data_IF_856729272213
#
_entry.id   IF_856729272213
#
_cell.length_a   1.000
_cell.length_b   1.000
_cell.length_c   1.000
_cell.angle_alpha   90.00
_cell.angle_beta   90.00
_cell.angle_gamma   90.00
#
_symmetry.space_group_name_H-M   'P 1'
#
loop_
_entity.id
_entity.type
_entity.pdbx_description
1 polymer ?
#
# COMPACT_ATOMS: atom_id res chain seq x y z
N UNK A 1 -19.40 11.69 8.12
CA UNK A 1 -20.17 10.78 7.59
C UNK A 1 -20.35 10.12 9.25
N UNK A 2 -21.25 8.90 8.41
CA UNK A 2 -21.89 7.83 9.68
C UNK A 2 -21.46 6.80 9.38
N UNK A 3 -20.51 5.82 10.58
CA UNK A 3 -20.23 4.73 10.08
C UNK A 3 -21.16 3.25 9.17
N UNK A 4 -22.40 3.92 9.02
CA UNK A 4 -23.56 3.10 8.05
C UNK A 4 -22.77 3.02 6.69
N UNK A 5 -22.60 4.71 6.63
CA UNK A 5 -22.40 5.32 5.18
C UNK A 5 -20.81 5.20 4.64
N UNK A 6 -20.39 4.96 5.55
CA UNK A 6 -19.03 4.35 5.38
C UNK A 6 -18.58 3.13 5.24
N UNK A 7 -19.50 1.77 5.63
CA UNK A 7 -19.48 0.44 5.32
C UNK A 7 -20.37 0.59 3.97
N UNK A 8 -21.08 1.48 3.51
CA UNK A 8 -22.13 1.43 2.35
C UNK A 8 -20.98 1.26 0.86
N UNK A 9 -20.12 2.53 1.31
CA UNK A 9 -19.35 2.76 0.55
C UNK A 9 -17.82 1.67 -0.03
N UNK A 10 -18.02 0.91 1.30
CA UNK A 10 -17.12 0.12 1.10
C UNK A 10 -17.57 -1.34 0.39
N UNK A 11 -18.95 -1.72 1.07
CA UNK A 11 -19.33 -2.40 0.02
C UNK A 11 -19.93 -2.50 -1.16
N UNK A 12 -19.89 -1.64 -1.63
CA UNK A 12 -19.97 -1.05 -2.93
C UNK A 12 -18.44 -1.09 -3.63
N UNK A 13 -17.47 -0.66 -3.08
CA UNK A 13 -15.82 -0.66 -3.58
C UNK A 13 -15.65 -2.46 -3.89
N UNK A 14 -15.77 -3.21 -2.63
CA UNK A 14 -15.87 -4.86 -2.33
C UNK A 14 -16.26 -5.23 -3.59
N UNK A 15 -18.01 -5.01 -4.12
CA UNK A 15 -18.16 -5.69 -5.29
C UNK A 15 -18.07 -5.17 -6.70
N UNK A 16 -17.32 -3.77 -6.80
CA UNK A 16 -16.81 -3.91 -7.75
C UNK A 16 -15.18 -4.22 -8.09
N UNK A 17 -14.47 -4.80 -6.58
CA UNK A 17 -13.50 -5.88 -6.85
C UNK A 17 -13.80 -7.13 -6.76
N UNK A 18 -14.43 -7.72 -6.60
CA UNK A 18 -14.93 -8.96 -6.72
C UNK A 18 -15.97 -9.47 -7.49
N UNK A 19 -16.37 -7.88 -8.93
CA UNK A 19 -17.09 -8.36 -10.14
C UNK A 19 -16.37 -8.90 -11.11
N UNK A 20 -14.92 -8.33 -10.62
CA UNK A 20 -13.86 -8.33 -11.65
C UNK A 20 -12.76 -9.79 -10.96
N UNK A 21 -13.37 -10.01 -10.16
CA UNK A 21 -12.02 -11.60 -9.74
C UNK A 21 -10.75 -10.16 -9.26
N UNK A 22 -10.93 -9.35 -8.54
CA UNK A 22 -9.93 -8.68 -8.17
C UNK A 22 -9.01 -8.41 -9.56
N UNK A 23 -8.83 -8.38 -10.37
CA UNK A 23 -8.36 -8.72 -11.36
C UNK A 23 -8.09 -7.21 -12.58
N UNK A 24 -7.13 -6.25 -13.00
CA UNK A 24 -7.57 -5.44 -13.43
C UNK A 24 -6.17 -4.25 -14.10
N UNK A 25 -6.21 -3.88 -14.11
CA UNK A 25 -5.57 -2.70 -14.81
C UNK A 25 -4.71 -1.93 -14.00
N UNK A 26 -2.80 -1.45 -14.18
CA UNK A 26 -2.03 -1.44 -13.50
C UNK A 26 -1.10 -0.71 -13.80
N UNK A 27 -0.35 0.39 -13.74
CA UNK A 27 0.98 0.89 -14.13
C UNK A 27 1.61 0.19 -14.28
N UNK A 28 2.26 -0.87 -14.41
CA UNK A 28 3.34 -1.15 -14.29
C UNK A 28 2.93 -2.58 -15.56
N UNK A 29 1.61 -2.69 -16.35
CA UNK A 29 0.83 -4.22 -17.04
C UNK A 29 1.82 -3.95 -18.35
N UNK A 30 2.96 -2.84 -19.07
CA UNK A 30 3.43 -2.61 -19.78
C UNK A 30 3.99 -4.26 -19.93
N UNK A 31 4.75 -3.99 -18.85
CA UNK A 31 5.63 -5.39 -18.96
C UNK A 31 5.20 -7.19 -18.96
N UNK A 32 4.07 -7.02 -18.58
CA UNK A 32 3.58 -8.20 -18.58
C UNK A 32 2.59 -8.81 -20.20
N UNK A 33 3.38 -7.57 -21.30
CA UNK A 33 2.77 -8.30 -22.29
C UNK A 33 4.08 -8.91 -23.18
N UNK A 34 3.63 -9.88 -24.02
CA UNK A 34 4.84 -10.58 -24.87
C UNK A 34 6.03 -9.63 -25.60
N UNK A 35 5.59 -8.63 -25.46
CA UNK A 35 6.56 -7.56 -26.43
C UNK A 35 7.38 -7.02 -25.21
N UNK A 36 7.38 -7.22 -24.33
CA UNK A 36 8.24 -7.02 -22.74
C UNK A 36 9.82 -7.88 -23.51
N UNK A 37 9.44 -9.10 -23.75
CA UNK A 37 10.70 -9.76 -24.11
C UNK A 37 11.86 -9.36 -25.43
N UNK A 38 11.05 -7.48 -25.86
CA UNK A 38 11.96 -7.01 -26.69
C UNK A 38 12.61 -5.68 -26.15
N UNK A 39 11.71 -5.58 -24.69
CA UNK A 39 12.32 -4.04 -23.83
C UNK A 39 13.88 -4.61 -23.29
N UNK A 40 14.65 -4.50 -23.94
CA UNK A 40 16.02 -5.69 -23.13
C UNK A 40 16.51 -4.34 -22.38
N UNK A 41 16.97 -3.45 -22.39
CA UNK A 41 17.13 -1.84 -21.71
C UNK A 41 15.83 -1.00 -20.75
N UNK A 42 16.35 -0.46 -19.89
CA UNK A 42 15.67 0.08 -19.05
C UNK A 42 14.61 0.92 -19.71
N UNK A 43 15.33 1.34 -20.49
CA UNK A 43 14.97 2.62 -21.47
C UNK A 43 13.50 2.40 -21.78
N UNK A 44 13.53 0.96 -22.51
CA UNK A 44 12.52 0.95 -23.74
C UNK A 44 11.18 -0.35 -22.22
N UNK A 45 11.74 -0.51 -21.64
CA UNK A 45 10.85 -1.15 -20.27
C UNK A 45 10.14 0.24 -20.03
N UNK A 46 10.63 1.17 -19.38
CA UNK A 46 10.27 2.63 -19.47
C UNK A 46 9.37 3.40 -20.01
N UNK A 47 9.62 3.21 -21.17
CA UNK A 47 8.78 3.50 -22.62
C UNK A 47 7.47 2.69 -22.84
N UNK A 48 7.30 1.47 -22.48
CA UNK A 48 6.50 -0.01 -23.07
C UNK A 48 5.47 0.36 -21.44
N UNK A 49 6.01 0.48 -20.79
CA UNK A 49 4.97 0.76 -18.88
C UNK A 49 4.67 2.63 -19.43
N UNK A 50 5.26 3.12 -19.60
CA UNK A 50 4.35 5.08 -19.99
C UNK A 50 3.58 4.85 -20.93
N UNK A 51 4.13 4.28 -21.60
CA UNK A 51 2.80 4.06 -23.21
C UNK A 51 1.20 3.48 -22.50
N UNK A 52 1.76 2.52 -21.81
CA UNK A 52 0.55 1.65 -21.63
C UNK A 52 -0.61 2.31 -20.66
N UNK A 53 0.53 3.14 -19.51
CA UNK A 53 0.01 3.66 -18.33
C UNK A 53 -0.72 5.01 -18.66
N UNK A 54 -0.25 6.19 -19.53
CA UNK A 54 -0.71 7.00 -19.89
C UNK A 54 -1.67 6.87 -21.53
N UNK A 55 -1.56 5.85 -21.95
CA UNK A 55 -3.03 5.96 -23.34
C UNK A 55 -4.76 6.87 -22.63
N UNK A 56 -4.76 7.81 -23.10
CA UNK A 56 -6.67 8.19 -22.58
C UNK A 56 -7.13 6.66 -22.99
N UNK A 57 -6.72 5.46 -24.19
CA UNK A 57 -7.71 4.18 -23.93
C UNK A 57 -6.95 3.00 -23.50
N UNK A 58 -7.61 2.29 -23.30
CA UNK A 58 -7.18 1.06 -22.66
C UNK A 58 -6.38 -0.51 -24.05
N UNK A 59 -5.24 -0.10 -24.05
CA UNK A 59 -4.64 -0.12 -25.65
C UNK A 59 -4.05 -2.14 -24.80
N UNK A 60 -4.16 -2.19 -23.46
CA UNK A 60 -3.82 -3.65 -22.79
C UNK A 60 -4.14 -4.86 -23.67
N UNK A 61 -4.97 -4.90 -24.49
CA UNK A 61 -5.67 -5.92 -25.44
C UNK A 61 -5.08 -6.55 -26.49
N UNK A 62 -4.75 -4.74 -27.54
CA UNK A 62 -3.95 -5.02 -28.47
C UNK A 62 -2.56 -5.27 -28.10
N UNK A 63 -2.02 -5.29 -26.94
CA UNK A 63 -0.78 -5.61 -26.36
C UNK A 63 -0.53 -6.82 -25.97
N UNK A 64 -1.97 -7.63 -25.93
CA UNK A 64 -2.30 -8.87 -25.42
C UNK A 64 -1.66 -8.70 -23.91
N UNK A 65 -1.95 -8.13 -23.27
CA UNK A 65 -1.80 -7.57 -22.10
C UNK A 65 -3.47 -8.49 -21.52
N UNK A 66 -3.22 -9.20 -20.68
CA UNK A 66 -4.77 -9.98 -19.81
C UNK A 66 -4.84 -9.41 -18.05
N UNK A 67 -6.24 -8.71 -18.21
CA UNK A 67 -6.20 -8.43 -16.58
C UNK A 67 -5.25 -9.26 -15.60
N UNK A 68 -4.92 -9.18 -14.80
CA UNK A 68 -4.26 -9.72 -13.68
C UNK A 68 -4.55 -9.21 -12.12
N UNK A 69 -5.06 -10.67 -11.35
CA UNK A 69 -5.06 -10.41 -9.79
C UNK A 69 -3.79 -10.70 -9.34
N UNK A 70 -3.47 -9.44 -8.23
CA UNK A 70 -2.32 -9.99 -7.36
C UNK A 70 -2.74 -10.13 -5.90
N UNK A 71 -1.58 -10.91 -5.35
CA UNK A 71 -1.82 -11.67 -4.06
C UNK A 71 -2.13 -10.15 -3.49
N UNK A 72 -0.81 -9.26 -3.53
CA UNK A 72 -1.52 -7.97 -2.69
C UNK A 72 -2.38 -6.99 -3.03
N UNK A 73 -3.20 -7.23 -3.83
CA UNK A 73 -4.45 -6.67 -3.63
C UNK A 73 -5.38 -7.19 -2.91
N UNK A 74 -5.14 -8.41 -2.88
CA UNK A 74 -6.24 -9.34 -2.28
C UNK A 74 -6.20 -9.66 -1.16
N UNK A 75 -5.19 -9.51 -0.77
CA UNK A 75 -4.13 -8.96 1.12
C UNK A 75 -4.67 -7.89 1.46
N UNK A 76 -4.77 -7.03 0.64
CA UNK A 76 -4.70 -5.72 1.18
C UNK A 76 -6.30 -5.98 1.29
N UNK A 77 -7.10 -6.42 0.92
CA UNK A 77 -8.55 -6.78 0.83
C UNK A 77 -9.25 -7.46 1.72
N UNK A 78 -8.39 -8.41 1.94
CA UNK A 78 -8.39 -9.06 3.30
C UNK A 78 -8.27 -8.58 4.71
N UNK A 79 -7.36 -7.50 5.16
CA UNK A 79 -7.29 -6.63 6.24
C UNK A 79 -8.33 -5.62 5.57
N UNK A 80 -8.70 -5.20 4.93
CA UNK A 80 -10.05 -4.28 5.20
C UNK A 80 -11.01 -4.47 5.03
N UNK A 81 -11.17 -5.97 5.09
CA UNK A 81 -12.86 -6.84 5.00
C UNK A 81 -12.33 -7.26 6.63
N UNK A 82 -11.54 -7.48 6.96
CA UNK A 82 -11.32 -8.20 8.54
C UNK A 82 -11.63 -7.06 9.87
N UNK A 83 -11.86 -5.73 9.19
CA UNK A 83 -12.15 -4.98 10.14
C UNK A 83 -13.84 -4.62 10.10
N UNK A 84 -14.70 -5.05 9.62
CA UNK A 84 -15.50 -5.84 9.31
C UNK A 84 -16.47 -6.89 9.70
N UNK A 85 -15.53 -7.96 10.50
CA UNK A 85 -14.99 -9.50 10.74
C UNK A 85 -16.20 -9.96 11.75
N UNK A 86 -17.45 -8.42 12.40
CA UNK A 86 -18.29 -9.01 12.84
C UNK A 86 -19.34 -9.21 11.84
N UNK A 87 -19.81 -9.01 11.22
CA UNK A 87 -20.43 -9.51 10.12
C UNK A 87 -19.92 -10.89 9.56
N UNK A 88 -20.97 -11.38 9.64
CA UNK A 88 -20.48 -13.19 8.93
C UNK A 88 -20.63 -12.93 7.31
N UNK A 89 -20.59 -11.92 6.27
CA UNK A 89 -20.59 -11.29 5.36
C UNK A 89 -19.59 -11.26 5.25
N UNK A 90 -18.97 -10.25 6.09
CA UNK A 90 -17.63 -9.89 5.44
C UNK A 90 -16.29 -10.39 6.35
N UNK A 91 -16.94 -11.53 7.49
CA UNK A 91 -16.18 -12.10 7.76
C UNK A 91 -15.66 -13.05 6.96
N UNK A 92 -16.78 -13.66 6.05
CA UNK A 92 -16.17 -14.81 5.05
C UNK A 92 -15.62 -14.15 3.90
N UNK A 93 -15.95 -12.88 3.76
CA UNK A 93 -14.99 -12.15 2.43
C UNK A 93 -13.62 -12.34 2.73
N UNK A 94 -13.16 -11.90 3.85
CA UNK A 94 -11.92 -11.53 4.77
C UNK A 94 -11.46 -12.67 4.48
N UNK A 95 -11.79 -14.07 4.69
CA UNK A 95 -10.82 -15.40 4.67
C UNK A 95 -11.07 -15.79 3.36
N UNK A 96 -11.76 -15.46 2.25
CA UNK A 96 -11.85 -16.09 1.04
C UNK A 96 -10.56 -15.31 0.65
N UNK A 97 -10.90 -13.86 0.79
CA UNK A 97 -9.33 -13.22 -0.15
C UNK A 97 -8.01 -13.42 0.81
N UNK A 98 -8.01 -14.08 1.88
CA UNK A 98 -6.87 -14.53 3.13
C UNK A 98 -6.46 -15.76 2.67
N UNK A 99 -7.27 -16.86 2.64
CA UNK A 99 -6.90 -18.01 1.79
C UNK A 99 -6.41 -18.42 0.28
N UNK A 100 -6.85 -17.33 -0.15
CA UNK A 100 -6.17 -17.35 -1.74
C UNK A 100 -4.87 -16.73 -1.65
N UNK A 101 -4.67 -15.34 -0.70
CA UNK A 101 -3.51 -14.91 -0.67
C UNK A 101 -2.48 -15.78 0.23
N UNK A 102 -2.88 -16.43 0.84
CA UNK A 102 -2.28 -17.52 1.31
C UNK A 102 -1.26 -18.88 0.65
N UNK A 103 -2.26 -19.04 -0.52
CA UNK A 103 -2.05 -19.68 -1.42
C UNK A 103 -0.59 -19.31 -2.46
N UNK A 104 -0.71 -17.77 -2.28
CA UNK A 104 0.43 -17.21 -3.20
C UNK A 104 1.75 -17.23 -2.68
N UNK A 105 1.59 -17.09 -1.12
CA UNK A 105 3.28 -17.54 -0.35
C UNK A 105 3.97 -18.36 -1.42
N UNK A 106 5.33 -17.71 -1.56
CA UNK A 106 6.48 -18.41 -2.32
C UNK A 106 6.78 -19.75 -1.69
N UNK A 107 8.10 -20.52 -2.28
CA UNK A 107 8.68 -21.66 -1.81
C UNK A 107 9.28 -21.68 -2.15
N UNK A 108 10.44 -23.18 -1.83
CA UNK A 108 12.23 -22.93 -1.72
C UNK A 108 12.40 -21.91 -1.63
N UNK A 109 13.56 -21.07 -2.04
CA UNK A 109 14.90 -20.31 -1.55
C UNK A 109 14.06 -18.91 -0.95
N UNK A 110 13.08 -18.50 -1.44
CA UNK A 110 11.87 -17.49 -0.71
C UNK A 110 10.54 -17.84 0.36
N UNK A 111 11.03 -19.20 0.53
CA UNK A 111 9.40 -19.76 1.37
C UNK A 111 9.42 -18.75 2.45
N UNK A 112 7.97 -18.64 2.48
CA UNK A 112 7.69 -17.57 3.51
C UNK A 112 7.30 -16.12 2.95
N UNK A 113 7.56 -15.71 1.52
CA UNK A 113 7.95 -14.40 1.00
C UNK A 113 6.54 -14.46 -0.06
N UNK A 114 6.22 -12.78 0.08
CA UNK A 114 5.63 -12.48 -1.52
C UNK A 114 6.01 -11.76 -2.54
N UNK A 115 6.38 -11.72 -4.08
CA UNK A 115 5.99 -10.93 -4.71
C UNK A 115 5.28 -10.16 -5.46
N UNK A 116 5.51 -9.23 -6.34
CA UNK A 116 4.35 -9.10 -7.31
C UNK A 116 4.51 -9.98 -8.49
N UNK A 117 3.34 -9.98 -9.02
CA UNK A 117 2.79 -11.04 -10.07
C UNK A 117 3.47 -11.06 -11.46
N UNK A 118 4.10 -9.36 -11.52
CA UNK A 118 4.99 -8.83 -12.51
C UNK A 118 6.51 -8.04 -13.02
N UNK A 119 6.87 -7.72 -13.96
CA UNK A 119 8.46 -7.17 -13.75
C UNK A 119 8.09 -6.10 -13.33
N UNK A 120 9.07 -5.44 -12.46
CA UNK A 120 8.88 -4.38 -12.13
C UNK A 120 10.10 -2.99 -12.67
N UNK A 121 9.60 -1.78 -13.48
CA UNK A 121 10.63 -1.41 -13.66
C UNK A 121 10.28 0.24 -13.37
N UNK A 122 11.09 0.67 -12.61
CA UNK A 122 10.98 1.70 -12.11
C UNK A 122 12.02 3.16 -12.28
N UNK A 123 12.20 4.48 -12.31
CA UNK A 123 13.25 4.72 -12.81
C UNK A 123 14.83 4.64 -12.03
N UNK A 124 14.74 3.69 -10.81
CA UNK A 124 15.83 3.79 -10.50
C UNK A 124 16.21 2.04 -10.45
N UNK A 125 15.24 1.23 -10.13
CA UNK A 125 15.57 0.17 -10.37
C UNK A 125 14.54 -0.89 -11.45
N UNK A 126 15.29 -1.38 -11.44
CA UNK A 126 14.26 -2.94 -12.51
C UNK A 126 14.27 -4.16 -11.61
N UNK A 127 13.71 -5.02 -11.20
CA UNK A 127 13.42 -6.51 -10.52
C UNK A 127 12.36 -7.14 -11.22
N UNK A 128 12.58 -8.57 -11.67
CA UNK A 128 11.79 -9.70 -11.88
C UNK A 128 10.55 -9.96 -11.08
N UNK A 129 9.49 -10.19 -11.58
CA UNK A 129 8.41 -11.14 -11.12
C UNK A 129 8.92 -12.34 -10.00
N UNK A 130 9.90 -12.96 -10.56
CA UNK A 130 10.13 -14.30 -9.64
C UNK A 130 10.78 -13.51 -8.06
N UNK A 131 11.17 -12.29 -7.90
CA UNK A 131 12.00 -11.68 -6.78
C UNK A 131 11.13 -11.17 -6.01
N UNK A 132 11.00 -12.20 -4.37
CA UNK A 132 10.45 -11.28 -3.78
C UNK A 132 10.59 -9.79 -3.17
N UNK A 133 9.43 -8.72 -2.92
CA UNK A 133 9.58 -7.70 -2.19
C UNK A 133 9.30 -7.39 -0.55
N UNK A 134 9.27 -6.07 -0.23
CA UNK A 134 8.74 -6.04 1.25
C UNK A 134 7.47 -5.40 1.09
N UNK A 135 7.19 -4.77 -0.02
CA UNK A 135 5.19 -4.15 -0.02
C UNK A 135 5.01 -5.11 -0.49
N UNK A 136 5.09 -6.29 -1.40
CA UNK A 136 4.43 -7.44 -1.66
C UNK A 136 4.24 -8.07 -0.32
N UNK A 137 5.32 -8.80 0.46
CA UNK A 137 4.94 -9.44 1.29
C UNK A 137 4.58 -8.57 2.43
N UNK A 138 4.33 -7.59 3.09
CA UNK A 138 3.93 -6.91 3.99
C UNK A 138 2.06 -6.96 3.46
N UNK A 139 1.76 -6.43 2.59
CA UNK A 139 0.26 -6.59 2.45
C UNK A 139 -0.53 -7.99 2.31
N UNK A 140 0.34 -9.08 1.84
CA UNK A 140 0.00 -10.58 1.62
C UNK A 140 -0.36 -10.87 3.14
N UNK A 141 0.61 -10.43 3.84
CA UNK A 141 1.16 -10.89 5.40
C UNK A 141 0.56 -10.51 6.34
N UNK A 142 -0.20 -9.20 6.17
CA UNK A 142 -1.25 -8.50 6.83
C UNK A 142 -2.43 -9.45 6.95
N UNK A 143 -2.90 -9.04 5.95
CA UNK A 143 -4.13 -9.90 5.07
C UNK A 143 -4.30 -11.32 5.88
N UNK A 144 -3.32 -12.45 5.59
CA UNK A 144 -3.29 -13.62 6.00
C UNK A 144 -3.06 -13.67 7.64
N UNK A 145 -2.22 -12.59 8.02
CA UNK A 145 -2.34 -12.34 9.91
C UNK A 145 -4.04 -12.12 10.16
N UNK A 146 -4.63 -11.23 9.55
CA UNK A 146 -5.94 -10.56 10.17
C UNK A 146 -7.00 -11.64 9.98
N UNK A 147 -6.60 -12.78 9.05
CA UNK A 147 -7.51 -13.29 8.92
C UNK A 147 -7.51 -14.92 9.11
N UNK A 148 -6.08 -15.47 10.23
CA UNK A 148 -5.82 -16.12 10.71
C UNK A 148 -5.72 -17.53 9.70
N UNK A 149 -5.05 -17.04 8.30
CA UNK A 149 -4.57 -17.65 7.48
C UNK A 149 -3.20 -18.61 7.33
N UNK A 150 -2.45 -17.72 7.98
CA UNK A 150 -0.79 -18.25 8.22
C UNK A 150 -1.38 -19.52 9.59
N UNK A 151 -0.66 -20.85 9.52
CA UNK A 151 -0.13 -21.55 10.30
C UNK A 151 0.93 -21.13 11.23
N UNK A 152 1.43 -22.08 12.42
CA UNK A 152 2.76 -21.58 12.68
C UNK A 152 3.45 -21.80 12.28
N UNK A 153 3.79 -22.84 11.00
CA UNK A 153 4.74 -23.32 10.28
C UNK A 153 5.30 -22.18 9.49
N UNK A 154 4.25 -21.72 8.54
CA UNK A 154 3.99 -20.37 7.76
C UNK A 154 4.34 -19.60 8.57
N UNK A 155 4.07 -19.10 9.24
CA UNK A 155 4.46 -18.10 10.29
C UNK A 155 5.87 -18.09 10.36
N UNK A 156 6.40 -18.91 10.93
CA UNK A 156 7.91 -19.34 10.97
C UNK A 156 8.89 -18.90 9.95
N UNK A 157 8.34 -19.62 8.82
CA UNK A 157 8.46 -19.20 7.62
C UNK A 157 8.88 -18.17 6.82
N UNK A 158 7.79 -17.03 7.24
CA UNK A 158 7.95 -15.64 6.80
C UNK A 158 8.78 -15.01 7.59
N UNK A 159 8.74 -15.41 8.69
CA UNK A 159 9.44 -14.58 10.38
C UNK A 159 11.10 -14.90 9.92
N UNK A 160 11.16 -15.98 9.46
CA UNK A 160 12.90 -16.57 9.04
C UNK A 160 13.39 -15.72 7.88
N UNK A 161 12.56 -16.17 6.64
CA UNK A 161 12.76 -15.25 5.75
C UNK A 161 13.26 -13.90 5.30
N UNK A 162 11.79 -13.50 6.08
CA UNK A 162 11.77 -11.52 6.04
C UNK A 162 13.39 -11.08 7.21
N UNK A 163 13.61 -11.58 7.59
CA UNK A 163 15.29 -11.61 8.39
C UNK A 163 16.50 -12.10 7.26
N UNK A 164 16.42 -13.46 7.53
CA UNK A 164 17.30 -13.96 6.44
C UNK A 164 17.49 -13.10 4.97
N UNK A 165 16.58 -13.04 4.10
CA UNK A 165 16.26 -12.14 2.72
C UNK A 165 16.53 -10.78 2.49
N UNK A 166 15.81 -10.40 3.64
CA UNK A 166 15.25 -9.05 3.85
C UNK A 166 15.85 -8.03 4.53
N UNK A 167 16.46 -8.31 5.75
CA UNK A 167 16.71 -7.70 6.80
C UNK A 167 18.31 -7.55 6.05
N UNK A 168 19.14 -5.99 6.28
CA UNK A 168 20.38 -5.72 5.91
C UNK A 168 21.23 -5.97 7.16
N UNK A 169 20.68 -6.33 8.21
CA UNK A 169 21.74 -5.67 9.60
C UNK A 169 21.58 -4.88 10.30
N UNK A 170 20.89 -3.53 9.39
CA UNK A 170 20.37 -2.46 9.52
C UNK A 170 18.76 -1.70 9.61
N UNK A 171 18.42 -2.27 8.20
CA UNK A 171 17.22 -2.00 8.08
C UNK A 171 16.96 -2.87 6.91
N UNK A 172 15.18 -3.19 6.54
CA UNK A 172 14.83 -4.08 5.71
C UNK A 172 14.76 -3.27 4.46
N UNK A 173 15.32 -3.84 3.13
CA UNK A 173 15.86 -3.73 2.44
C UNK A 173 14.15 -4.23 1.48
N UNK A 174 14.20 -3.10 0.21
CA UNK A 174 12.85 -3.58 -0.77
C UNK A 174 12.88 -4.93 -1.41
N UNK A 175 14.28 -5.14 -1.53
CA UNK A 175 14.35 -6.87 -2.03
C UNK A 175 15.95 -7.13 -1.88
N UNK A 176 15.65 -8.56 -2.26
CA UNK A 176 16.97 -9.14 -1.91
C UNK A 176 18.36 -8.27 -2.19
N UNK A 177 18.01 -8.47 -3.32
CA UNK A 177 19.13 -7.63 -4.76
C UNK A 177 19.38 -6.31 -4.08
N UNK A 178 18.91 -5.44 -3.75
CA UNK A 178 19.13 -4.06 -2.75
C UNK A 178 19.44 -3.47 -1.66
N UNK A 179 20.39 -3.12 -1.36
CA UNK A 179 20.52 -2.60 0.25
C UNK A 179 20.27 -0.95 0.23
N UNK A 180 19.69 -0.28 -0.34
CA UNK A 180 18.96 0.67 -0.66
C UNK A 180 18.06 0.93 0.44
N UNK A 181 18.35 2.32 1.72
CA UNK A 181 17.14 2.37 2.52
C UNK A 181 16.32 3.00 1.74
N UNK A 182 15.25 2.60 1.55
CA UNK A 182 14.04 3.12 0.80
C UNK A 182 12.92 3.29 2.47
N UNK A 183 12.39 4.63 3.03
CA UNK A 183 11.82 4.27 4.66
C UNK A 183 11.04 4.07 4.33
N UNK A 184 9.90 4.55 3.35
CA UNK A 184 8.94 3.35 3.45
C UNK A 184 8.53 1.66 3.70
N UNK A 185 9.75 1.39 2.43
CA UNK A 185 9.56 -0.25 2.13
C UNK A 185 10.07 -0.61 4.11
N UNK A 186 11.62 -0.24 4.29
CA UNK A 186 11.85 -0.53 5.79
C UNK A 186 11.49 -0.57 7.01
N UNK A 187 9.97 0.51 6.99
CA UNK A 187 8.92 0.94 7.83
C UNK A 187 7.95 -0.64 7.91
N UNK A 188 7.61 -0.39 7.06
CA UNK A 188 6.82 -1.89 6.47
C UNK A 188 7.20 -3.21 7.11
N UNK A 189 8.39 -3.19 6.64
CA UNK A 189 9.08 -4.42 7.29
C UNK A 189 9.12 -4.77 8.73
N UNK A 190 9.52 -2.92 8.95
CA UNK A 190 10.16 -3.01 11.18
C UNK A 190 8.00 -3.47 11.62
N UNK A 191 7.27 -2.71 10.84
CA UNK A 191 5.96 -2.93 11.79
C UNK A 191 5.50 -4.53 11.46
N UNK A 192 5.79 -5.46 10.22
CA UNK A 192 5.89 -6.82 9.89
C UNK A 192 6.44 -7.65 11.42
N UNK A 193 8.02 -7.18 11.17
CA UNK A 193 8.70 -7.86 12.36
C UNK A 193 8.24 -7.83 13.29
N UNK A 194 7.66 -6.26 14.24
CA UNK A 194 7.02 -6.46 15.41
C UNK A 194 5.55 -7.05 15.77
N UNK A 195 5.02 -7.20 14.66
CA UNK A 195 3.93 -7.96 14.66
C UNK A 195 4.20 -8.98 15.26
N UNK A 196 4.81 -10.25 13.77
CA UNK A 196 5.60 -11.55 13.96
C UNK A 196 6.08 -11.57 15.43
N UNK A 197 6.90 -11.20 15.73
CA UNK A 197 7.60 -11.28 17.23
C UNK A 197 6.59 -11.29 18.34
N UNK A 198 4.85 -10.86 18.29
CA UNK A 198 4.53 -10.67 19.34
C UNK A 198 3.63 -11.97 18.80
N UNK A 199 3.44 -12.78 17.95
CA UNK A 199 2.42 -13.68 17.77
C UNK A 199 2.43 -14.76 18.50
N UNK A 200 1.40 -15.20 19.65
CA UNK A 200 1.82 -16.55 19.95
C UNK A 200 1.86 -18.05 19.44
N UNK A 201 2.87 -18.79 20.10
CA UNK A 201 3.63 -19.59 19.54
C UNK A 201 4.93 -19.80 18.82
N UNK A 202 5.71 -18.18 18.05
CA UNK A 202 6.68 -17.77 17.72
C UNK A 202 7.89 -17.84 18.34
N UNK A 203 8.42 -19.16 17.68
CA UNK A 203 9.54 -19.44 18.86
C UNK A 203 10.66 -17.98 19.95
N UNK A 204 10.66 -17.81 20.77
CA UNK A 204 11.56 -16.96 21.70
C UNK A 204 12.79 -16.49 20.63
N UNK A 205 13.93 -17.45 20.55
CA UNK A 205 15.09 -16.66 19.53
C UNK A 205 14.58 -16.18 18.40
N UNK A 206 13.84 -16.75 17.79
CA UNK A 206 12.95 -15.96 16.18
C UNK A 206 12.86 -14.52 16.88
N UNK A 207 11.51 -14.58 17.38
CA UNK A 207 10.96 -13.37 18.20
C UNK A 207 11.66 -12.23 18.44
N UNK A 208 12.91 -12.80 19.33
CA UNK A 208 13.82 -11.51 19.66
C UNK A 208 14.70 -10.83 18.52
N UNK A 209 15.10 -11.86 17.79
CA UNK A 209 15.77 -10.95 16.55
C UNK A 209 14.76 -10.58 15.52
N UNK A 210 13.77 -10.66 15.55
CA UNK A 210 12.27 -9.68 14.92
C UNK A 210 12.72 -8.37 15.65
N UNK A 211 12.13 -8.43 16.78
CA UNK A 211 12.10 -7.42 17.55
C UNK A 211 13.84 -6.41 17.55
N UNK A 212 14.67 -6.84 17.68
CA UNK A 212 16.14 -6.20 17.23
C UNK A 212 16.19 -5.73 15.61
N UNK A 213 15.77 -6.49 15.15
CA UNK A 213 15.94 -5.89 13.53
C UNK A 213 14.71 -5.10 13.31
N UNK A 214 13.31 -4.79 13.76
CA UNK A 214 12.53 -4.10 13.93
C UNK A 214 13.16 -2.28 14.77
N UNK A 215 13.52 -2.75 15.82
CA UNK A 215 14.06 -1.52 16.71
C UNK A 215 15.07 -0.65 15.87
N UNK A 216 16.28 -1.51 15.19
CA UNK A 216 17.13 -1.25 14.43
C UNK A 216 16.48 -0.46 12.95
N UNK A 217 15.60 -1.31 12.55
CA UNK A 217 14.55 -0.32 11.54
C UNK A 217 13.91 0.68 11.47
N UNK A 218 13.64 0.62 12.56
CA UNK A 218 12.99 1.99 13.09
C UNK A 218 13.85 3.33 13.17
N UNK A 219 15.17 3.21 14.14
CA UNK A 219 16.23 3.84 14.10
C UNK A 219 16.75 4.31 13.09
N UNK A 220 17.08 3.57 12.00
CA UNK A 220 17.71 3.90 10.45
C UNK A 220 16.49 4.98 9.86
N UNK A 221 15.42 4.72 9.92
CA UNK A 221 14.35 6.15 9.31
C UNK A 221 14.34 6.84 10.25
N UNK A 222 13.96 7.12 11.99
CA UNK A 222 14.26 8.77 12.14
C UNK A 222 15.55 8.88 12.31
N UNK A 223 16.87 8.32 11.93
CA UNK A 223 17.67 9.02 11.55
C UNK A 223 17.78 9.80 10.36
N UNK A 224 17.29 9.44 9.79
CA UNK A 224 16.95 9.67 8.02
C UNK A 224 16.18 10.59 7.82
N UNK A 225 15.16 11.30 8.70
CA UNK A 225 14.39 12.59 8.81
C UNK A 225 14.80 13.61 8.59
N UNK A 226 15.03 14.51 8.02
CA UNK A 226 15.23 15.92 7.97
C UNK A 226 14.70 16.83 8.83
N UNK A 227 15.42 17.73 8.93
CA UNK A 227 15.02 18.76 10.11
C UNK A 227 13.60 19.26 9.84
N UNK A 228 12.69 19.52 8.98
CA UNK A 228 11.93 19.45 8.63
C UNK A 228 10.62 18.72 8.83
N UNK A 229 10.92 18.02 9.34
CA UNK A 229 10.29 16.61 9.41
C UNK A 229 9.97 15.57 8.33
N UNK A 230 9.97 16.23 7.04
CA UNK A 230 9.93 15.33 5.92
C UNK A 230 11.24 14.04 5.61
N UNK A 231 10.98 12.76 4.77
CA UNK A 231 11.53 11.85 4.39
C UNK A 231 11.88 11.86 2.71
N UNK A 232 13.04 12.02 2.62
CA UNK A 232 13.04 11.89 0.90
C UNK A 232 12.65 10.02 0.64
N UNK A 233 12.53 9.83 -0.39
CA UNK A 233 11.75 8.09 -0.66
C UNK A 233 12.95 7.32 -0.25
N UNK A 234 14.25 7.45 -0.32
CA UNK A 234 15.27 6.37 -0.21
C UNK A 234 16.63 7.55 -0.03
N UNK A 235 17.67 6.72 0.39
CA UNK A 235 18.97 7.26 0.35
C UNK A 235 19.94 7.19 -0.69
N UNK A 236 19.87 6.72 -1.72
CA UNK A 236 20.42 7.08 -3.09
C UNK A 236 20.45 8.41 -3.78
N UNK A 237 21.30 8.93 -4.30
CA UNK A 237 21.46 10.16 -4.89
C UNK A 237 19.97 10.78 -5.85
N UNK A 238 19.23 9.96 -6.50
CA UNK A 238 18.26 10.04 -7.16
C UNK A 238 16.73 9.69 -6.62
N UNK A 239 17.04 9.31 -5.38
CA UNK A 239 16.26 9.75 -4.30
C UNK A 239 15.15 10.25 -3.42
N UNK A 240 15.46 11.42 -3.54
CA UNK A 240 15.72 12.53 -2.76
C UNK A 240 14.13 13.05 -2.77
N UNK A 241 13.65 12.78 -3.17
CA UNK A 241 11.73 13.35 -3.45
C UNK A 241 11.08 13.09 -2.26
N UNK A 242 10.19 13.80 -2.37
CA UNK A 242 8.40 13.71 -1.40
C UNK A 242 7.48 13.96 -1.71
N UNK A 243 6.59 12.58 -1.43
CA UNK A 243 5.46 12.64 -2.40
C UNK A 243 4.16 11.96 -1.06
N UNK A 244 3.23 11.85 -1.45
CA UNK A 244 2.20 12.33 -0.61
C UNK A 244 2.04 10.46 0.12
N UNK A 245 1.77 9.67 -0.99
CA UNK A 245 1.53 7.99 -0.43
C UNK A 245 2.77 7.35 0.61
N UNK A 246 3.97 7.63 -0.14
CA UNK A 246 5.15 6.86 0.25
C UNK A 246 5.62 7.64 2.33
N UNK A 247 4.99 8.93 2.19
CA UNK A 247 5.09 9.31 3.75
C UNK A 247 4.21 8.91 4.05
N UNK A 248 2.72 8.81 3.66
CA UNK A 248 1.70 8.38 4.84
C UNK A 248 2.06 6.82 5.32
N UNK A 249 2.69 6.27 4.52
CA UNK A 249 3.22 4.53 4.83
C UNK A 249 4.24 4.90 5.63
N UNK A 250 5.25 5.89 5.28
CA UNK A 250 6.19 6.25 6.61
C UNK A 250 5.27 6.19 7.63
N UNK A 251 4.76 7.17 8.30
CA UNK A 251 3.63 7.56 9.29
C UNK A 251 3.07 6.02 10.03
N UNK A 252 2.28 5.54 9.15
CA UNK A 252 1.51 4.70 9.41
C UNK A 252 2.04 3.56 9.90
N UNK A 253 3.22 3.28 9.35
CA UNK A 253 4.15 2.08 9.45
C UNK A 253 5.40 2.29 10.96
N UNK A 254 5.44 3.52 10.89
CA UNK A 254 6.58 3.53 12.23
C UNK A 254 5.91 4.09 13.81
N UNK A 255 4.38 4.18 13.10
CA UNK A 255 3.11 4.29 14.34
C UNK A 255 3.22 2.85 14.73
N UNK A 256 2.72 2.30 13.61
CA UNK A 256 2.49 0.87 14.20
C UNK A 256 3.61 -0.07 14.53
N UNK A 257 4.93 0.02 14.15
CA UNK A 257 6.31 -0.59 14.59
C UNK A 257 6.42 0.02 15.92
N UNK A 258 6.34 1.03 16.05
CA UNK A 258 6.81 2.06 17.38
C UNK A 258 5.50 1.34 18.72
N UNK A 259 4.80 1.37 18.24
CA UNK A 259 3.35 0.96 19.20
C UNK A 259 3.70 -0.66 19.75
N UNK A 260 3.85 -1.73 18.24
CA UNK A 260 4.04 -2.83 18.48
C UNK A 260 5.66 -3.37 19.32
N UNK A 261 6.45 -2.20 19.21
CA UNK A 261 8.05 -2.54 20.34
C UNK A 261 7.48 -1.65 21.27
N UNK A 262 6.85 -0.75 22.32
CA UNK A 262 7.21 0.03 22.99
C UNK A 262 7.86 1.03 23.01
N UNK A 263 8.44 1.59 21.68
CA UNK A 263 9.18 2.90 21.42
C UNK A 263 8.87 4.02 21.97
N UNK A 264 9.62 5.24 22.28
CA UNK A 264 9.21 6.39 22.76
C UNK A 264 9.94 7.58 21.02
N UNK A 265 8.32 7.61 20.29
CA UNK A 265 8.80 7.81 18.98
C UNK A 265 8.03 9.41 18.83
N UNK A 266 7.19 9.89 19.20
CA UNK A 266 6.28 11.04 18.86
C UNK A 266 6.68 11.98 18.29
N UNK A 267 8.11 12.56 18.81
CA UNK A 267 8.86 13.80 18.30
C UNK A 267 8.79 13.83 16.86
N UNK A 268 9.45 12.30 16.71
CA UNK A 268 9.82 12.22 15.10
C UNK A 268 8.19 11.98 14.42
N UNK A 269 7.41 11.08 14.81
CA UNK A 269 6.19 11.20 14.37
C UNK A 269 5.46 12.57 14.50
N UNK A 270 5.54 13.19 14.67
CA UNK A 270 4.66 14.82 15.38
C UNK A 270 5.21 15.47 14.26
N UNK A 271 6.86 15.85 14.00
CA UNK A 271 7.34 16.62 13.21
C UNK A 271 6.82 15.78 11.63
N UNK A 272 7.04 15.07 11.80
CA UNK A 272 6.58 14.01 10.27
C UNK A 272 4.96 14.66 10.15
N UNK A 273 4.14 14.47 10.41
CA UNK A 273 3.00 14.23 10.97
C UNK A 273 2.32 16.03 9.96
N UNK A 274 3.33 16.55 10.42
CA UNK A 274 3.45 18.17 10.60
C UNK A 274 3.44 18.69 9.25
N UNK A 275 4.95 18.04 9.12
CA UNK A 275 5.46 18.10 7.68
C UNK A 275 4.59 17.59 6.24
N UNK A 276 3.85 16.42 6.70
CA UNK A 276 2.55 15.77 5.75
C UNK A 276 1.59 16.95 5.61
N UNK A 277 0.48 17.24 6.37
CA UNK A 277 -0.08 17.86 6.36
C UNK A 277 0.00 19.16 5.88
N UNK A 278 1.13 19.59 6.18
CA UNK A 278 1.35 21.22 5.68
C UNK A 278 2.17 20.92 4.11
N UNK A 279 2.46 20.40 3.82
CA UNK A 279 2.99 20.05 2.37
C UNK A 279 2.21 19.28 1.20
N UNK A 280 1.82 18.38 1.91
CA UNK A 280 0.82 17.06 1.30
C UNK A 280 -0.65 17.32 0.73
N UNK A 281 -1.03 18.38 1.14
CA UNK A 281 -2.53 18.76 1.40
C UNK A 281 -2.49 19.89 0.82
N UNK A 282 -3.59 20.38 0.46
CA UNK A 282 -4.05 22.07 -0.31
C UNK A 282 -5.42 22.17 0.80
N UNK A 283 -6.11 22.30 2.07
CA UNK A 283 -6.98 22.13 2.40
C UNK A 283 -7.04 20.70 2.57
N UNK A 284 -8.58 20.30 2.13
CA UNK A 284 -8.76 18.87 1.52
C UNK A 284 -8.08 18.19 0.47
N UNK A 285 -7.47 18.81 -0.17
CA UNK A 285 -6.79 18.18 -1.79
C UNK A 285 -5.68 17.70 -1.66
N UNK A 286 -5.50 16.41 -1.88
CA UNK A 286 -4.17 15.84 -1.58
C UNK A 286 -3.23 16.02 -2.60
N UNK A 287 -2.12 16.60 -2.21
CA UNK A 287 -1.21 16.70 -3.34
C UNK A 287 -0.26 15.56 -3.34
N UNK A 288 -0.25 15.52 -4.82
CA UNK A 288 1.33 14.33 -4.77
C UNK A 288 2.52 14.25 -4.48
N UNK A 289 3.04 15.58 -4.50
CA UNK A 289 4.92 15.42 -4.24
C UNK A 289 4.62 16.81 -3.70
N UNK A 290 5.55 16.85 -2.63
CA UNK A 290 5.48 18.27 -1.57
C UNK A 290 5.82 19.72 -2.24
N UNK A 291 6.79 19.23 -3.35
CA UNK A 291 7.84 20.21 -4.40
C UNK A 291 6.92 20.60 -5.59
N UNK A 292 5.87 20.85 -5.79
CA UNK A 292 5.21 21.28 -6.67
C UNK A 292 5.27 22.92 -7.08
N UNK A 293 6.02 23.74 -7.26
CA UNK A 293 5.71 24.65 -7.76
C UNK A 293 4.58 24.89 -8.23
N UNK A 294 3.27 25.46 -8.02
CA UNK A 294 2.19 25.76 -8.70
C UNK A 294 2.47 26.99 -9.84
N UNK A 295 3.07 26.31 -10.71
CA UNK A 295 3.82 27.42 -12.00
C UNK A 295 2.76 27.24 -12.96
N UNK A 296 1.73 28.40 -12.74
CA UNK A 296 0.75 28.95 -13.96
C UNK A 296 0.04 27.74 -14.46
N UNK A 297 -1.41 27.11 -13.88
CA UNK A 297 -2.44 26.36 -14.31
C UNK A 297 -1.67 24.68 -15.23
N UNK A 298 -0.80 23.90 -14.34
CA UNK A 298 -0.61 22.69 -14.67
C UNK A 298 -0.82 22.05 -13.52
N UNK A 299 -2.18 21.12 -14.00
CA UNK A 299 -3.16 20.93 -13.04
C UNK A 299 -2.29 19.93 -12.02
N UNK A 300 -2.90 20.00 -10.63
CA UNK A 300 -2.21 18.99 -10.03
C UNK A 300 -2.46 17.42 -10.09
N UNK A 301 -1.14 17.05 -10.07
CA UNK A 301 -1.17 15.39 -10.35
C UNK A 301 -2.01 14.62 -9.48
N UNK A 302 -3.10 14.47 -9.76
CA UNK A 302 -4.22 13.28 -9.24
C UNK A 302 -3.56 11.53 -9.71
N UNK A 303 -3.26 11.27 -8.50
CA UNK A 303 -2.49 9.63 -8.37
C UNK A 303 -3.93 8.72 -7.42
N UNK A 304 -4.74 8.14 -8.27
CA UNK A 304 -5.63 7.29 -7.27
C UNK A 304 -5.25 6.71 -6.01
N UNK A 305 -4.01 5.55 -5.97
CA UNK A 305 -3.54 5.11 -4.54
C UNK A 305 -2.75 6.19 -3.85
N UNK A 306 -2.32 7.71 -4.64
CA UNK A 306 -2.27 8.71 -3.52
C UNK A 306 -3.74 9.28 -2.66
N UNK A 307 -4.71 9.10 -3.03
CA UNK A 307 -6.05 9.56 -3.15
C UNK A 307 -6.50 8.78 -1.74
N UNK A 308 -6.26 7.87 -2.57
CA UNK A 308 -6.67 6.70 -0.97
C UNK A 308 -5.98 6.32 -0.20
N UNK A 309 -4.27 6.66 -0.16
CA UNK A 309 -3.58 6.94 0.87
C UNK A 309 -4.22 8.60 1.99
N UNK A 310 -4.04 8.56 1.27
CA UNK A 310 -4.61 10.51 1.84
C UNK A 310 -5.93 10.47 2.79
N UNK A 311 -7.15 9.57 2.08
CA UNK A 311 -8.29 9.77 2.80
C UNK A 311 -7.74 8.71 4.48
N UNK A 312 -6.87 7.62 4.34
CA UNK A 312 -6.73 6.62 5.03
C UNK A 312 -5.66 7.69 6.50
N UNK A 313 -5.15 8.41 5.82
CA UNK A 313 -4.15 9.44 6.11
C UNK A 313 -4.85 10.32 7.36
N UNK A 314 -5.80 10.92 6.67
CA UNK A 314 -6.83 12.09 7.38
C UNK A 314 -7.62 11.16 8.63
N UNK A 315 -7.78 10.18 8.18
CA UNK A 315 -8.62 9.20 9.24
C UNK A 315 -7.84 8.82 10.30
N UNK A 316 -6.70 8.78 10.50
CA UNK A 316 -5.25 8.59 11.28
C UNK A 316 -5.06 9.46 12.02
N UNK A 317 -4.73 10.61 10.94
CA UNK A 317 -4.39 12.09 11.59
C UNK A 317 -6.04 12.46 12.67
N UNK A 318 -7.29 12.55 11.95
CA UNK A 318 -8.11 13.03 13.23
C UNK A 318 -8.23 11.83 14.15
N UNK A 319 -7.97 10.30 14.36
CA UNK A 319 -7.78 9.25 15.18
C UNK A 319 -6.62 9.65 16.64
N UNK A 320 -5.81 10.36 15.86
CA UNK A 320 -4.21 11.07 16.88
C UNK A 320 -4.85 12.21 17.15
N UNK A 321 -5.88 13.20 16.51
CA UNK A 321 -5.75 14.83 16.80
C UNK A 321 -5.09 15.86 16.46
N UNK A 322 -4.64 15.37 15.15
CA UNK A 322 -3.53 16.15 14.86
C UNK A 322 -4.58 17.14 13.99
N UNK A 323 -5.49 16.98 13.32
CA UNK A 323 -6.54 17.91 12.55
C UNK A 323 -8.05 17.73 13.17
N UNK A 324 -8.43 18.53 12.90
CA UNK A 324 -10.09 18.64 13.55
C UNK A 324 -11.06 17.64 12.77
N UNK A 325 -11.85 17.79 14.35
CA UNK A 325 -12.98 16.53 13.60
C UNK A 325 -13.62 17.24 12.02
N UNK A 326 -13.88 16.15 11.47
CA UNK A 326 -14.47 16.23 9.51
C UNK A 326 -13.62 16.80 8.73
N UNK A 327 -12.26 17.01 9.00
CA UNK A 327 -11.40 17.00 8.11
C UNK A 327 -11.65 15.82 7.03
N UNK A 328 -11.33 14.42 8.10
CA UNK A 328 -11.51 13.06 6.69
C UNK A 328 -12.46 12.83 6.26
N UNK A 329 -13.87 13.64 6.43
CA UNK A 329 -14.80 13.42 5.45
C UNK A 329 -14.74 14.48 4.43
N UNK A 330 -14.13 15.58 4.68
CA UNK A 330 -13.97 17.02 3.66
C UNK A 330 -13.07 15.88 2.53
N UNK A 331 -11.99 15.29 3.01
CA UNK A 331 -11.35 14.37 1.64
C UNK A 331 -11.54 13.65 1.50
N UNK A 332 -12.49 12.75 2.02
CA UNK A 332 -12.64 11.98 1.53
C UNK A 332 -13.93 12.31 -0.05
N UNK A 333 -14.85 13.69 0.24
CA UNK A 333 -15.68 14.10 -0.22
C UNK A 333 -14.90 15.12 -1.73
N UNK A 334 -13.79 15.25 -1.50
CA UNK A 334 -12.83 15.75 -2.11
C UNK A 334 -12.27 15.05 -3.26
N UNK A 335 -11.93 13.67 -2.89
CA UNK A 335 -10.94 12.28 -3.51
C UNK A 335 -12.19 11.70 -4.07
N UNK A 336 -13.26 11.36 -3.46
CA UNK A 336 -14.44 10.59 -4.27
C UNK A 336 -15.42 11.37 -5.30
N UNK A 337 -14.79 11.14 -6.25
CA UNK A 337 -15.51 11.87 -8.04
C UNK A 337 -17.03 11.69 -7.07
N UNK A 338 -18.43 11.99 -7.64
CA UNK A 338 -19.62 11.68 -7.62
C UNK A 338 -19.90 10.61 -7.68
N UNK A 339 -19.63 8.91 -7.13
CA UNK A 339 -20.08 7.81 -7.12
C UNK A 339 -21.13 8.00 -6.23
N UNK A 340 -21.92 8.62 -6.00
CA UNK A 340 -23.04 9.03 -5.72
C UNK A 340 -24.18 9.78 -6.39
N UNK A 341 -24.51 9.16 -7.79
CA UNK A 341 -25.91 10.02 -8.46
C UNK A 341 -26.49 8.71 -7.97
N UNK A 342 -27.40 8.77 -6.97
CA UNK A 342 -28.61 7.81 -6.64
C UNK A 342 -29.43 7.03 -7.91
N UNK A 343 -29.06 6.12 -8.04
CA UNK A 343 -30.03 5.47 -9.23
C UNK A 343 -29.37 4.61 -10.48
N UNK A 344 -28.87 3.61 -9.89
CA UNK A 344 -28.63 2.77 -11.30
C UNK A 344 -27.44 1.64 -11.14
N UNK A 345 -27.70 0.32 -9.96
CA UNK A 345 -27.48 -0.50 -9.74
C UNK A 345 -27.39 -1.83 -11.20
N UNK A 346 -26.70 -1.51 -11.82
CA UNK A 346 -26.79 -2.45 -13.00
C UNK A 346 -25.66 -2.32 -14.28
N UNK A 347 -25.67 -0.96 -14.77
CA UNK A 347 -25.25 -0.83 -16.38
C UNK A 347 -24.16 0.18 -16.33
N UNK A 348 -23.28 0.39 -15.41
CA UNK A 348 -22.31 1.29 -15.00
C UNK A 348 -20.98 1.16 -14.80
N UNK A 349 -20.59 0.17 -15.73
CA UNK A 349 -18.94 -0.47 -15.96
C UNK A 349 -18.23 -0.71 -17.17
N UNK A 350 -19.17 -0.40 -18.17
CA UNK A 350 -18.07 0.39 -19.54
C UNK A 350 -17.49 1.62 -19.23
N UNK A 351 -18.33 2.51 -19.28
CA UNK A 351 -17.98 3.35 -19.50
C UNK A 351 -18.19 5.02 -18.74
N UNK A 352 -17.96 5.11 -16.83
CA UNK A 352 -18.62 5.77 -16.57
C UNK A 352 -17.50 7.08 -15.62
N UNK A 353 -16.11 7.04 -15.68
CA UNK A 353 -15.32 8.29 -15.04
C UNK A 353 -14.51 8.72 -16.16
N UNK A 354 -14.55 10.27 -16.77
CA UNK A 354 -13.09 10.36 -17.45
C UNK A 354 -12.20 10.20 -17.03
N UNK A 355 -11.25 9.80 -17.95
CA UNK A 355 -9.59 9.68 -17.78
C UNK A 355 -9.35 7.96 -17.81
N UNK A 356 -7.63 7.78 -17.61
CA UNK A 356 -7.23 6.63 -18.32
C UNK A 356 -7.73 5.74 -17.14
N UNK A 357 -7.36 4.22 -17.64
CA UNK A 357 -8.38 3.10 -16.89
C UNK A 357 -7.33 2.79 -15.69
N UNK A 358 -6.29 3.04 -15.42
CA UNK A 358 -5.72 3.02 -14.28
C UNK A 358 -6.58 3.76 -13.14
N UNK A 359 -7.18 4.86 -13.33
CA UNK A 359 -8.46 5.43 -12.70
C UNK A 359 -9.05 4.32 -11.63
N UNK A 360 -9.74 2.97 -12.49
CA UNK A 360 -10.40 2.03 -11.84
C UNK A 360 -9.36 0.83 -11.90
N UNK A 361 -8.00 1.09 -11.30
CA UNK A 361 -7.09 -0.33 -11.32
C UNK A 361 -7.56 -0.34 -10.15
N UNK A 362 -8.10 -1.80 -9.98
CA UNK A 362 -8.66 -3.06 -8.73
C UNK A 362 -7.32 -3.14 -8.06
N UNK A 363 -5.95 -3.33 -8.28
CA UNK A 363 -4.90 -3.38 -7.47
C UNK A 363 -4.43 -2.14 -7.25
N UNK A 364 -3.92 -1.03 -7.88
CA UNK A 364 -3.83 -0.06 -7.57
C UNK A 364 -4.81 1.33 -7.01
N UNK A 365 -5.74 1.17 -7.40
CA UNK A 365 -6.99 2.35 -7.28
C UNK A 365 -7.65 1.53 -5.93
N UNK A 366 -8.52 0.48 -6.42
CA UNK A 366 -9.95 0.65 -5.30
C UNK A 366 -9.74 -0.35 -4.29
N UNK A 367 -8.77 -1.57 -4.50
CA UNK A 367 -7.67 -1.99 -2.85
C UNK A 367 -7.32 -0.72 -1.77
N UNK A 368 -6.78 0.02 -2.05
CA UNK A 368 -6.48 0.75 -1.14
C UNK A 368 -7.55 2.16 -0.75
N UNK A 369 -8.23 1.81 -1.86
CA UNK A 369 -9.46 2.34 -1.14
C UNK A 369 -10.50 2.10 -0.35
N UNK A 370 -10.69 0.56 -0.80
CA UNK A 370 -11.26 -0.11 0.24
C UNK A 370 -10.62 -0.06 1.65
N UNK A 371 -9.11 -0.22 1.49
CA UNK A 371 -8.35 -0.31 2.85
C UNK A 371 -8.55 1.26 3.42
N UNK A 372 -8.53 2.61 2.78
CA UNK A 372 -8.78 3.46 3.56
C UNK A 372 -10.50 3.90 4.00
N UNK A 373 -11.44 3.04 3.27
CA UNK A 373 -12.37 3.59 3.85
C UNK A 373 -12.60 2.54 4.83
N UNK A 374 -12.79 1.52 4.89
CA UNK A 374 -13.09 0.13 6.42
C UNK A 374 -11.97 0.62 7.39
N UNK A 375 -11.00 1.13 7.08
CA UNK A 375 -9.96 1.71 8.19
C UNK A 375 -10.99 3.49 9.22
N UNK A 376 -11.12 4.16 8.14
CA UNK A 376 -11.78 5.15 8.55
C UNK A 376 -13.00 4.57 9.39
N UNK A 377 -13.92 3.75 9.09
CA UNK A 377 -14.85 3.20 9.61
C UNK A 377 -14.31 3.03 11.04
N UNK A 378 -13.59 2.08 11.39
CA UNK A 378 -13.24 2.04 12.52
C UNK A 378 -12.81 3.27 13.39
N UNK A 379 -11.87 4.40 13.06
CA UNK A 379 -11.62 5.11 13.30
C UNK A 379 -13.15 5.86 13.66
N UNK A 380 -13.99 6.07 13.00
CA UNK A 380 -15.36 6.75 13.04
C UNK A 380 -16.21 6.06 14.58
N UNK A 381 -16.14 4.44 14.55
CA UNK A 381 -16.88 3.43 15.66
C UNK A 381 -16.48 3.95 16.94
N UNK A 382 -14.95 4.09 17.13
CA UNK A 382 -14.15 4.53 18.75
C UNK A 382 -14.88 5.65 19.03
N UNK A 383 -14.93 6.90 18.66
CA UNK A 383 -15.55 8.03 18.77
C UNK A 383 -16.96 8.03 19.11
#
# INVERSE_FOLDING_TARGET
>A
MTPEELERRADYIFHLLDGCDWAGPDPYDGLTSPLASLAIHPFLRQVLLQTVKRSPVDIRPWLAIRPLRTATACGLGATACSRFAASPLWHSRARQLGRWTATRQLRGRYAGLWNYEFDVQTRWGHYPASMPNIVATTFCADGCLDTGMLDGAAAESLATALLDQLYTGRHFAYTPASATLIHNANLMGAALAARLASLDGMRRPLASRLTDAARSAVSATAEGQRPDGSWPYGTSANLGWVDGFHTGYVLLRFDAASRGLGLETNKVIDSGTRYYLDHLFDGSVPRYYADVKTARGRHVRRDPNNDATAVRMAAWAEERGYVRPGFADQVLETVSPALLEEGGAQALYANALPGPPVRRSPRWSLAPFLDALTAFYVTRRAQ
#
